data_IF_216681346860
#
_entry.id   IF_216681346860
#
_cell.length_a   1.000
_cell.length_b   1.000
_cell.length_c   1.000
_cell.angle_alpha   90.00
_cell.angle_beta   90.00
_cell.angle_gamma   90.00
#
_symmetry.space_group_name_H-M   'P 1'
#
loop_
_entity.id
_entity.type
_entity.pdbx_description
1 polymer ?
#
# COMPACT_ATOMS: atom_id res chain seq x y z
N UNK A 1 13.35 -23.09 5.43
CA UNK A 1 13.80 -21.89 4.69
C UNK A 1 13.59 -21.68 3.55
N UNK A 2 13.00 -20.83 2.97
CA UNK A 2 13.28 -20.39 1.49
C UNK A 2 14.27 -19.54 1.10
N UNK A 3 15.28 -20.05 0.62
CA UNK A 3 16.25 -19.66 -0.15
C UNK A 3 15.90 -19.01 -0.97
N UNK A 4 16.10 -17.61 -1.26
CA UNK A 4 15.54 -17.01 -2.87
C UNK A 4 16.66 -15.87 -2.98
N UNK A 5 18.00 -16.29 -3.69
CA UNK A 5 19.19 -15.59 -3.91
C UNK A 5 18.82 -14.80 -5.12
N UNK A 6 17.72 -14.90 -5.46
CA UNK A 6 17.22 -13.62 -7.21
C UNK A 6 15.76 -13.02 -6.57
N UNK A 7 16.01 -12.98 -5.26
CA UNK A 7 14.60 -12.30 -4.46
C UNK A 7 13.59 -12.70 -5.17
N UNK A 8 12.23 -12.42 -4.37
CA UNK A 8 11.09 -12.95 -3.90
C UNK A 8 9.94 -11.82 -4.02
N UNK A 9 9.42 -12.02 -5.15
CA UNK A 9 7.93 -11.01 -5.25
C UNK A 9 7.02 -11.66 -4.42
N UNK A 10 6.04 -10.84 -3.33
CA UNK A 10 4.70 -11.52 -3.20
C UNK A 10 4.10 -10.74 -2.72
N UNK A 11 2.63 -11.41 -3.41
CA UNK A 11 1.42 -10.15 -3.78
C UNK A 11 -0.21 -10.88 -3.01
N UNK A 12 -0.80 -10.00 -3.04
CA UNK A 12 -2.05 -10.58 -2.68
C UNK A 12 -3.34 -9.84 -3.60
N UNK A 13 -4.00 -10.47 -4.25
CA UNK A 13 -5.23 -9.82 -5.01
C UNK A 13 -6.41 -9.65 -3.80
N UNK A 14 -7.19 -8.31 -4.16
CA UNK A 14 -7.73 -7.83 -3.89
C UNK A 14 -9.15 -7.76 -4.29
N UNK A 15 -10.52 -7.99 -4.37
CA UNK A 15 -11.43 -8.23 -5.21
C UNK A 15 -12.22 -6.64 -4.60
N UNK A 16 -11.75 -5.47 -4.56
CA UNK A 16 -12.63 -4.06 -4.21
C UNK A 16 -13.88 -4.10 -4.01
N UNK A 17 -14.61 -4.42 -5.17
CA UNK A 17 -16.20 -4.26 -5.14
C UNK A 17 -16.88 -5.51 -4.48
N UNK A 18 -15.95 -6.35 -3.47
CA UNK A 18 -16.54 -7.47 -2.27
C UNK A 18 -16.39 -6.99 -1.69
N UNK A 19 -15.03 -6.23 -0.88
CA UNK A 19 -14.41 -5.22 0.30
C UNK A 19 -15.47 -4.28 0.15
N UNK A 20 -15.91 -3.56 -0.38
CA UNK A 20 -17.00 -2.31 -0.69
C UNK A 20 -18.35 -2.90 -0.52
N UNK A 21 -18.63 -3.81 -0.89
CA UNK A 21 -19.96 -4.86 -0.16
C UNK A 21 -19.91 -5.36 1.45
N UNK A 22 -18.94 -5.15 2.06
CA UNK A 22 -18.92 -5.67 3.12
C UNK A 22 -18.63 -4.30 4.19
N UNK A 23 -19.13 -3.18 3.58
CA UNK A 23 -18.98 -1.61 4.08
C UNK A 23 -18.24 -1.13 4.34
N UNK A 24 -17.14 -1.63 4.52
CA UNK A 24 -15.35 -1.41 4.39
C UNK A 24 -15.44 0.19 3.59
N UNK A 25 -14.70 1.30 4.50
CA UNK A 25 -14.51 2.32 3.72
C UNK A 25 -12.82 2.46 3.27
N UNK A 26 -12.48 2.01 4.55
CA UNK A 26 -10.58 2.32 4.25
C UNK A 26 -10.18 0.77 4.11
N UNK A 27 -8.79 0.45 3.69
CA UNK A 27 -8.58 -0.49 3.76
C UNK A 27 -6.69 0.11 3.65
N UNK A 28 -5.94 -0.32 4.71
CA UNK A 28 -4.42 -0.09 5.33
C UNK A 28 -4.25 -1.18 4.78
N UNK A 29 -2.84 -1.01 4.20
CA UNK A 29 -2.10 -1.97 3.54
C UNK A 29 -0.74 -1.96 4.16
N UNK A 30 0.25 -3.16 4.92
CA UNK A 30 0.84 -3.20 5.88
C UNK A 30 1.88 -4.24 5.65
N UNK A 31 3.06 -3.70 5.33
CA UNK A 31 4.11 -4.54 5.02
C UNK A 31 5.43 -4.98 6.51
N UNK A 32 4.90 -6.21 7.20
CA UNK A 32 6.17 -6.74 8.06
C UNK A 32 7.78 -7.21 7.72
N UNK A 33 8.62 -6.66 8.26
CA UNK A 33 10.02 -7.62 8.36
C UNK A 33 10.07 -7.95 9.33
N UNK A 34 9.76 -9.23 9.10
CA UNK A 34 9.71 -10.50 10.38
C UNK A 34 10.91 -11.11 10.71
N UNK A 35 11.90 -10.98 9.74
CA UNK A 35 13.42 -11.03 10.82
C UNK A 35 13.68 -9.67 11.33
N UNK A 36 15.11 -9.54 12.14
CA UNK A 36 15.40 -8.72 13.23
C UNK A 36 15.87 -7.18 12.46
N UNK A 37 16.12 -7.99 10.91
CA UNK A 37 16.50 -6.33 9.82
C UNK A 37 15.62 -5.24 9.43
N UNK A 38 15.63 -3.79 9.60
CA UNK A 38 14.95 -3.16 9.38
C UNK A 38 14.71 -2.72 8.07
N UNK A 39 14.29 -2.53 7.39
CA UNK A 39 13.65 -2.16 5.89
C UNK A 39 14.83 -1.54 4.91
N UNK A 40 15.59 -0.49 5.89
CA UNK A 40 16.89 0.25 5.23
C UNK A 40 18.02 -0.83 5.06
N UNK A 41 18.26 -1.87 5.80
CA UNK A 41 19.24 -3.03 6.10
C UNK A 41 18.86 -4.21 4.89
N UNK A 42 17.44 -4.04 4.19
CA UNK A 42 17.05 -5.02 3.11
C UNK A 42 18.13 -4.55 1.73
N UNK A 43 18.67 -4.85 0.80
CA UNK A 43 19.14 -4.47 -0.11
C UNK A 43 17.28 -4.86 -1.41
N UNK A 44 17.37 -3.61 -1.70
CA UNK A 44 16.30 -3.93 -3.06
C UNK A 44 14.93 -4.21 -2.61
N UNK A 45 13.98 -3.32 -1.20
CA UNK A 45 13.07 -3.87 -0.71
C UNK A 45 11.88 -3.06 -1.13
N UNK A 46 10.95 -3.48 -1.74
CA UNK A 46 9.91 -2.41 -2.71
C UNK A 46 8.45 -2.94 -1.94
N UNK A 47 7.60 -2.24 -2.05
CA UNK A 47 6.10 -1.80 -2.12
C UNK A 47 5.43 -1.84 -3.13
N UNK A 48 4.06 -2.08 -3.54
CA UNK A 48 4.02 -1.44 -4.79
C UNK A 48 2.13 -2.51 -5.16
N UNK A 49 1.55 -1.57 -6.05
CA UNK A 49 0.22 -2.48 -6.67
C UNK A 49 0.00 -2.02 -7.79
N UNK A 50 -1.10 -3.29 -8.51
CA UNK A 50 -1.44 -3.34 -9.64
C UNK A 50 -2.53 -3.79 -9.46
N UNK A 51 -3.61 -3.32 -11.10
CA UNK A 51 -4.73 -3.61 -11.03
C UNK A 51 -4.81 -4.45 -12.08
N UNK A 52 -6.09 -5.76 -11.98
CA UNK A 52 -5.76 -6.65 -12.77
C UNK A 52 -7.54 -6.91 -13.14
N UNK A 53 -7.52 -7.60 -13.91
CA UNK A 53 -9.05 -7.32 -15.06
C UNK A 53 -9.63 -8.58 -14.35
N UNK A 54 -9.09 -9.67 -13.69
CA UNK A 54 -9.57 -11.04 -13.54
C UNK A 54 -8.33 -11.12 -12.09
N UNK A 55 -9.44 -11.20 -10.40
CA UNK A 55 -8.43 -11.94 -9.55
C UNK A 55 -8.38 -13.20 -10.06
N UNK A 56 -7.16 -13.96 -10.06
CA UNK A 56 -6.84 -15.39 -9.31
C UNK A 56 -6.52 -16.47 -11.13
N UNK A 57 -6.39 -15.03 -12.11
CA UNK A 57 -6.27 -15.50 -13.68
C UNK A 57 -5.83 -17.13 -13.65
N UNK A 58 -4.61 -17.08 -12.99
CA UNK A 58 -3.60 -18.43 -12.91
C UNK A 58 -2.35 -17.78 -13.88
N UNK A 59 -2.31 -16.48 -14.21
CA UNK A 59 -1.40 -15.63 -15.39
C UNK A 59 -0.33 -15.35 -13.96
N UNK A 60 1.19 -16.04 -14.33
CA UNK A 60 2.10 -15.57 -13.55
C UNK A 60 2.33 -13.71 -13.03
N UNK A 61 2.66 -13.57 -12.38
CA UNK A 61 2.92 -12.59 -11.71
C UNK A 61 3.64 -11.61 -13.00
N UNK A 62 3.77 -10.54 -13.22
CA UNK A 62 4.52 -10.02 -14.64
C UNK A 62 4.74 -8.65 -13.60
N UNK A 63 5.88 -8.33 -13.35
CA UNK A 63 6.44 -7.36 -12.36
C UNK A 63 6.62 -5.68 -13.41
N UNK A 64 6.67 -5.70 -14.68
CA UNK A 64 6.35 -4.89 -15.42
C UNK A 64 4.87 -3.70 -15.49
N UNK A 65 4.01 -4.98 -14.98
CA UNK A 65 2.35 -4.20 -14.91
C UNK A 65 1.88 -4.00 -13.34
N UNK A 66 3.30 -3.59 -12.69
CA UNK A 66 3.15 -2.90 -11.41
C UNK A 66 3.12 -1.50 -11.64
N UNK A 67 2.20 -0.77 -11.25
CA UNK A 67 1.51 0.43 -11.35
C UNK A 67 2.54 1.44 -11.02
N UNK A 68 2.34 1.28 -9.76
CA UNK A 68 3.19 2.24 -8.89
C UNK A 68 4.33 1.38 -7.85
N UNK A 69 5.61 1.72 -7.92
CA UNK A 69 6.42 1.06 -6.77
C UNK A 69 7.20 2.29 -5.98
N UNK A 70 7.36 1.20 -4.53
CA UNK A 70 7.85 2.28 -3.77
C UNK A 70 8.75 1.55 -3.15
N UNK A 71 10.00 2.22 -2.90
CA UNK A 71 11.26 1.51 -2.18
C UNK A 71 11.07 1.75 -0.40
N UNK A 72 11.16 0.88 -0.12
CA UNK A 72 11.27 0.63 1.42
C UNK A 72 12.68 1.21 2.15
N UNK A 73 13.00 1.98 2.21
CA UNK A 73 14.50 2.52 2.82
C UNK A 73 14.28 2.86 4.14
N UNK A 74 13.63 2.49 5.17
CA UNK A 74 12.84 2.88 6.10
C UNK A 74 13.91 2.42 7.18
N UNK A 75 13.78 3.33 8.75
CA UNK A 75 14.54 1.90 9.88
C UNK A 75 13.53 1.73 11.07
N UNK A 76 12.82 1.32 9.94
CA UNK A 76 11.81 0.28 10.58
C UNK A 76 11.16 -1.11 10.00
N UNK A 77 10.45 -1.78 11.16
CA UNK A 77 10.10 -2.88 10.75
C UNK A 77 9.01 -3.23 10.19
N UNK A 78 7.97 -2.17 10.03
CA UNK A 78 6.60 -2.30 9.96
C UNK A 78 6.15 -0.97 9.02
N UNK A 79 5.66 -1.34 7.79
CA UNK A 79 5.17 0.19 6.66
C UNK A 79 4.15 0.45 6.77
N UNK A 80 3.25 1.36 6.28
CA UNK A 80 1.87 1.49 5.27
C UNK A 80 2.51 2.06 4.12
N UNK A 81 2.29 1.41 3.35
CA UNK A 81 2.85 1.98 1.91
C UNK A 81 1.82 2.40 0.90
N UNK A 82 0.51 1.82 1.37
CA UNK A 82 -0.93 2.39 0.80
C UNK A 82 -2.30 2.31 2.05
N UNK A 83 -2.58 3.42 1.51
CA UNK A 83 -3.98 2.92 2.46
C UNK A 83 -5.24 3.26 0.89
N UNK A 84 -6.15 2.62 0.89
CA UNK A 84 -7.34 2.14 -0.10
C UNK A 84 -8.57 2.92 -0.18
N UNK A 85 -9.26 4.29 -0.45
CA UNK A 85 -10.22 4.53 -0.41
C UNK A 85 -11.18 3.54 -1.00
N UNK A 86 -11.84 2.90 -0.44
CA UNK A 86 -12.90 1.61 -1.54
C UNK A 86 -13.98 1.99 -1.99
N UNK A 87 -14.33 3.33 -1.40
CA UNK A 87 -15.83 3.84 -1.81
C UNK A 87 -15.52 5.08 -3.11
N UNK A 88 -14.33 5.58 -3.11
CA UNK A 88 -13.82 6.59 -3.92
C UNK A 88 -13.25 5.75 -5.12
N UNK A 89 -12.54 4.31 -4.76
CA UNK A 89 -11.46 3.51 -5.79
C UNK A 89 -10.20 4.28 -5.67
N UNK A 90 -9.76 5.14 -4.86
CA UNK A 90 -8.32 5.58 -4.64
C UNK A 90 -7.19 5.13 -3.92
N UNK A 91 -6.10 5.25 -4.00
CA UNK A 91 -4.79 5.19 -3.59
C UNK A 91 -4.34 6.83 -2.23
N UNK A 92 -4.85 6.61 -1.15
CA UNK A 92 -4.46 7.79 -0.15
C UNK A 92 -2.93 7.98 0.15
N UNK A 93 -2.46 9.25 -1.05
CA UNK A 93 -0.99 9.51 -0.68
C UNK A 93 -1.10 10.50 0.50
N UNK A 94 0.41 10.61 1.46
CA UNK A 94 0.64 12.22 1.58
C UNK A 94 -0.20 12.88 2.85
N UNK A 95 -1.39 12.83 2.79
CA UNK A 95 -2.07 13.31 3.08
C UNK A 95 -2.56 12.94 4.52
N UNK A 96 -2.72 12.15 5.33
CA UNK A 96 -2.82 11.78 6.05
C UNK A 96 -1.32 11.73 6.95
N UNK A 97 -0.88 11.50 6.46
CA UNK A 97 1.23 12.39 6.94
C UNK A 97 1.37 13.71 7.17
N UNK A 98 1.04 14.59 6.40
CA UNK A 98 0.77 16.03 6.65
C UNK A 98 -0.01 16.23 7.53
N UNK A 99 -1.17 15.68 7.76
CA UNK A 99 -2.31 15.56 8.56
C UNK A 99 -1.88 15.45 10.42
N UNK A 100 -1.24 14.32 10.42
CA UNK A 100 -0.60 13.39 11.73
C UNK A 100 0.64 14.59 11.59
N UNK A 101 1.33 15.55 10.69
CA UNK A 101 2.41 16.34 11.06
C UNK A 101 3.68 15.72 10.58
N UNK A 102 3.55 14.65 10.15
CA UNK A 102 4.71 13.75 9.98
C UNK A 102 5.27 13.84 8.24
N UNK A 103 5.56 14.93 8.03
CA UNK A 103 6.30 14.82 6.38
C UNK A 103 7.14 14.08 7.00
N UNK A 104 7.41 12.20 5.86
CA UNK A 104 7.43 10.96 5.47
C UNK A 104 7.22 9.91 6.27
N UNK A 105 5.93 9.79 6.89
CA UNK A 105 4.93 8.98 7.68
C UNK A 105 4.74 8.03 6.79
N UNK A 106 4.06 8.13 5.97
CA UNK A 106 3.42 6.91 4.74
C UNK A 106 4.95 6.11 3.75
N UNK A 107 5.90 6.72 3.74
CA UNK A 107 7.06 6.22 2.95
C UNK A 107 7.60 5.02 4.03
N UNK A 108 7.55 5.94 5.81
CA UNK A 108 8.80 5.71 6.00
C UNK A 108 8.28 5.73 7.50
N UNK A 109 6.85 4.41 7.80
CA UNK A 109 6.39 4.53 9.43
C UNK A 109 7.67 3.80 10.14
N UNK A 110 8.69 4.67 11.02
CA UNK A 110 8.70 4.12 12.31
C UNK A 110 7.30 3.54 13.31
N UNK A 111 6.47 2.34 13.00
CA UNK A 111 5.52 2.13 13.56
C UNK A 111 6.42 1.12 14.66
N UNK A 112 6.33 1.86 15.96
CA UNK A 112 6.11 0.71 17.06
C UNK A 112 4.42 0.67 16.89
N UNK A 113 4.09 -0.42 17.71
CA UNK A 113 2.77 -0.82 17.50
C UNK A 113 1.64 0.26 17.81
N UNK A 114 1.83 0.81 18.61
CA UNK A 114 0.89 2.50 19.26
C UNK A 114 -0.16 3.05 17.86
N UNK A 115 0.66 3.45 16.27
CA UNK A 115 0.84 4.29 15.88
C UNK A 115 -0.26 3.67 14.65
N UNK A 116 -0.45 1.90 14.47
CA UNK A 116 -1.61 1.56 13.47
C UNK A 116 -3.05 1.84 14.54
N UNK A 117 -2.61 2.11 15.49
CA UNK A 117 -4.15 2.65 16.20
C UNK A 117 -4.52 3.94 15.78
N UNK A 118 -3.61 4.82 16.19
CA UNK A 118 -3.76 6.21 15.15
C UNK A 118 -3.82 6.68 14.00
N UNK A 119 -3.75 5.66 13.06
CA UNK A 119 -3.95 5.88 11.18
C UNK A 119 -5.59 5.19 11.70
N UNK A 120 -5.57 4.11 12.38
CA UNK A 120 -7.13 3.70 11.94
C UNK A 120 -8.49 4.62 13.04
N UNK A 121 -7.83 5.24 13.90
CA UNK A 121 -8.39 6.86 14.50
C UNK A 121 -8.89 8.00 14.10
N UNK A 122 -7.56 8.33 13.11
CA UNK A 122 -7.68 9.14 12.15
C UNK A 122 -8.58 8.79 10.88
N UNK A 123 -8.17 7.48 10.48
CA UNK A 123 -10.13 7.23 8.91
C UNK A 123 -10.96 7.86 9.58
N UNK A 124 -11.70 7.30 10.86
CA UNK A 124 -12.33 6.70 11.46
C UNK A 124 -13.58 8.32 12.29
N UNK A 125 -12.59 9.17 12.98
CA UNK A 125 -12.79 10.37 13.41
C UNK A 125 -12.04 11.28 13.35
N UNK A 126 -10.99 11.48 12.46
CA UNK A 126 -10.49 12.62 11.84
C UNK A 126 -11.04 13.18 10.81
N UNK A 127 -10.78 14.61 10.75
CA UNK A 127 -11.21 15.38 9.71
C UNK A 127 -11.24 14.54 8.29
N UNK A 128 -11.74 15.00 7.28
CA UNK A 128 -11.79 14.17 6.04
C UNK A 128 -10.64 14.72 4.87
N UNK A 129 -10.37 13.51 4.40
CA UNK A 129 -8.71 13.37 3.94
C UNK A 129 -8.77 14.51 3.15
N UNK A 130 -8.12 15.54 2.49
CA UNK A 130 -7.68 16.33 1.52
C UNK A 130 -7.39 15.19 0.15
N UNK A 131 -8.07 14.87 -0.47
CA UNK A 131 -7.72 14.35 -1.58
C UNK A 131 -6.91 14.89 -2.81
N UNK A 132 -5.51 15.41 -2.37
CA UNK A 132 -5.00 16.01 -3.40
C UNK A 132 -3.44 15.60 -4.39
N UNK A 133 -3.55 14.59 -3.56
CA UNK A 133 -2.43 13.49 -4.33
C UNK A 133 -3.22 12.01 -4.29
N UNK A 134 -3.75 11.55 -5.40
CA UNK A 134 -4.49 10.39 -5.34
C UNK A 134 -3.99 9.85 -6.87
N UNK A 135 -3.73 8.59 -6.95
CA UNK A 135 -4.12 7.54 -7.76
C UNK A 135 -5.27 6.75 -8.11
N UNK A 136 -5.95 7.47 -8.60
CA UNK A 136 -6.52 6.79 -9.65
C UNK A 136 -6.79 5.11 -9.55
N UNK A 137 -7.75 4.20 -9.15
CA UNK A 137 -8.05 2.61 -9.31
C UNK A 137 -9.20 2.49 -10.55
N UNK A 138 -8.74 3.41 -11.08
CA UNK A 138 -9.76 3.40 -12.74
C UNK A 138 -9.30 2.81 -13.41
N UNK A 139 -9.94 1.68 -14.24
CA UNK A 139 -10.41 0.66 -15.69
C UNK A 139 -9.32 1.34 -16.31
N UNK A 140 -9.80 2.64 -16.98
CA UNK A 140 -9.39 3.04 -17.79
C UNK A 140 -8.22 3.75 -17.82
N UNK A 141 -7.96 4.50 -16.33
CA UNK A 141 -6.62 5.53 -16.41
C UNK A 141 -5.85 4.36 -16.65
N UNK A 142 -5.57 2.65 -16.07
CA UNK A 142 -4.70 1.54 -16.77
C UNK A 142 -4.29 1.38 -17.83
N UNK A 143 -5.21 1.07 -18.62
CA UNK A 143 -5.55 0.74 -20.17
C UNK A 143 -4.79 1.77 -20.92
N UNK A 144 -4.74 2.97 -20.32
CA UNK A 144 -4.12 3.94 -21.41
C UNK A 144 -2.75 4.67 -20.64
N UNK A 145 -2.39 4.14 -19.94
CA UNK A 145 -0.74 4.34 -19.29
C UNK A 145 -0.14 3.03 -19.34
N UNK A 146 -0.62 1.89 -18.69
CA UNK A 146 0.19 0.74 -18.18
C UNK A 146 0.04 -0.67 -19.29
N UNK A 147 -0.90 -0.34 -20.53
CA UNK A 147 -1.09 -1.30 -21.43
C UNK A 147 -1.38 -0.69 -22.83
#
# INVERSE_FOLDING_TARGET
MVTAPDGVAKYMDVHLPSVSRLGARYMVIMVNAFKEDAFKDLPECYAGWMMRQVPQSDEMFEPSTVQERIELTVDARICIPAIIDVEERRILWGTLVETLGMANLVFTAELESNRVAEVAEYLTEGPPVDRTVITPLEQDYITKHFL
#
